data_IF_452081713043
#
_entry.id   IF_452081713043
#
_cell.length_a   1.000
_cell.length_b   1.000
_cell.length_c   1.000
_cell.angle_alpha   90.00
_cell.angle_beta   90.00
_cell.angle_gamma   90.00
#
_symmetry.space_group_name_H-M   'P 1'
#
loop_
_entity.id
_entity.type
_entity.pdbx_description
1 polymer ?
#
# COMPACT_ATOMS: atom_id res chain seq x y z
N UNK A 1 1.48 -20.33 11.69
CA UNK A 1 2.72 -19.30 12.25
C UNK A 1 1.40 -18.06 11.98
N UNK A 2 1.98 -17.18 13.67
CA UNK A 2 1.66 -16.00 13.51
C UNK A 2 2.77 -15.08 13.07
N UNK A 3 2.55 -14.65 11.51
CA UNK A 3 3.98 -13.65 11.63
C UNK A 3 3.49 -12.18 12.13
N UNK A 4 4.52 -11.31 12.89
CA UNK A 4 3.89 -10.49 13.66
C UNK A 4 3.67 -9.34 12.52
N UNK A 5 2.45 -8.86 12.44
CA UNK A 5 2.12 -7.57 11.40
C UNK A 5 3.25 -6.62 10.81
N UNK A 6 3.52 -7.19 9.60
CA UNK A 6 4.72 -5.95 9.32
C UNK A 6 3.84 -4.66 9.10
N UNK A 7 2.95 -4.39 8.84
CA UNK A 7 2.34 -2.83 9.03
C UNK A 7 0.45 -3.36 9.69
N UNK A 8 -0.14 -2.50 10.40
CA UNK A 8 -1.22 -2.52 10.59
C UNK A 8 -2.45 -2.82 9.27
N UNK A 9 -3.66 -2.65 9.67
CA UNK A 9 -4.72 -2.70 8.78
C UNK A 9 -4.81 -0.77 8.34
N UNK A 10 -4.65 -0.14 7.49
CA UNK A 10 -4.69 1.34 7.91
C UNK A 10 -6.02 1.71 6.39
N UNK A 11 -6.33 2.94 6.25
CA UNK A 11 -7.61 3.55 5.88
C UNK A 11 -6.29 4.99 5.47
N UNK A 12 -6.90 5.11 4.25
CA UNK A 12 -6.13 6.89 3.88
C UNK A 12 -7.88 7.48 3.31
N UNK A 13 -8.46 8.37 3.63
CA UNK A 13 -9.09 9.01 3.07
C UNK A 13 -8.97 10.28 1.67
N UNK A 14 -7.91 10.50 2.02
CA UNK A 14 -7.74 11.59 1.28
C UNK A 14 -6.26 11.68 -0.02
N UNK A 15 -5.78 10.59 0.18
CA UNK A 15 -4.79 10.88 -0.56
C UNK A 15 -4.87 11.43 -2.08
N UNK A 16 -3.70 12.26 -2.33
CA UNK A 16 -3.75 12.95 -3.45
C UNK A 16 -2.48 12.53 -4.25
N UNK A 17 -2.70 11.78 -5.44
CA UNK A 17 -1.60 11.52 -6.27
C UNK A 17 -1.13 12.77 -6.71
N UNK A 18 0.36 12.34 -7.02
CA UNK A 18 1.50 13.33 -7.46
C UNK A 18 1.70 14.34 -6.63
N UNK A 19 1.34 14.41 -5.19
CA UNK A 19 1.47 15.67 -3.86
C UNK A 19 1.98 14.12 -2.52
N UNK A 20 1.04 13.82 -2.66
CA UNK A 20 1.20 12.84 -1.56
C UNK A 20 2.08 11.43 -1.73
N UNK A 21 2.91 10.90 -0.59
CA UNK A 21 3.52 9.68 -1.23
C UNK A 21 3.48 8.62 0.51
N UNK A 22 3.54 7.62 -0.18
CA UNK A 22 3.24 6.85 0.89
C UNK A 22 4.63 6.09 1.35
N UNK A 23 5.08 6.21 2.62
CA UNK A 23 6.46 5.93 2.76
C UNK A 23 6.77 4.39 3.86
N UNK A 24 7.20 3.79 3.22
CA UNK A 24 6.99 2.15 4.18
C UNK A 24 8.49 1.66 4.17
N UNK A 25 9.42 2.76 3.92
CA UNK A 25 10.80 2.46 4.19
C UNK A 25 11.23 2.21 5.18
N UNK A 26 11.10 2.00 6.41
CA UNK A 26 11.00 1.00 7.50
C UNK A 26 11.06 -0.29 7.31
N UNK A 27 10.03 -0.68 6.36
CA UNK A 27 9.98 -1.79 6.30
C UNK A 27 11.31 -3.03 5.65
N UNK A 28 11.84 -2.51 4.70
CA UNK A 28 13.05 -2.96 3.94
C UNK A 28 12.29 -3.35 2.60
N UNK A 29 11.13 -2.72 2.34
CA UNK A 29 10.16 -3.70 1.09
C UNK A 29 11.13 -2.60 -0.07
N UNK A 30 10.46 -2.76 -1.73
CA UNK A 30 10.56 -1.93 -2.04
C UNK A 30 9.24 -2.30 -3.34
N UNK A 31 8.96 -1.13 -3.94
CA UNK A 31 7.81 -1.47 -4.93
C UNK A 31 7.41 -3.05 -5.64
N UNK A 32 8.15 -3.48 -6.41
CA UNK A 32 8.18 -4.82 -6.60
C UNK A 32 7.86 -5.98 -5.34
N UNK A 33 7.84 -5.54 -4.22
CA UNK A 33 7.10 -6.41 -3.17
C UNK A 33 5.94 -6.35 -2.81
N UNK A 34 4.99 -5.19 -3.62
CA UNK A 34 3.72 -4.48 -3.23
C UNK A 34 3.10 -5.37 -4.52
N UNK A 35 1.71 -5.42 -3.81
CA UNK A 35 0.54 -5.65 -4.73
C UNK A 35 -0.63 -4.68 -4.57
N UNK A 36 -0.88 -4.03 -5.52
CA UNK A 36 -1.58 -2.89 -5.56
C UNK A 36 -3.25 -3.89 -6.51
N UNK A 37 -4.22 -3.83 -5.61
CA UNK A 37 -5.74 -4.78 -6.22
C UNK A 37 -6.82 -3.12 -6.09
N UNK A 38 -7.73 -3.83 -6.77
CA UNK A 38 -9.00 -2.81 -6.48
C UNK A 38 -10.21 -3.75 -5.87
N UNK A 39 -10.41 -4.00 -4.73
CA UNK A 39 -11.37 -4.56 -4.20
C UNK A 39 -12.59 -3.16 -4.18
N UNK A 40 -13.51 -3.70 -4.94
CA UNK A 40 -14.85 -2.88 -4.54
C UNK A 40 -14.36 -1.12 -5.16
N UNK A 41 -13.39 -1.21 -6.33
CA UNK A 41 -12.83 0.36 -6.71
C UNK A 41 -12.16 1.07 -6.12
N UNK A 42 -11.10 0.59 -5.29
CA UNK A 42 -10.42 1.25 -4.14
C UNK A 42 -9.17 0.87 -4.33
N UNK A 43 -8.35 1.06 -4.35
CA UNK A 43 -6.90 0.87 -4.43
C UNK A 43 -6.06 0.79 -2.93
N UNK A 44 -6.12 -1.16 -3.08
CA UNK A 44 -5.67 -1.47 -1.56
C UNK A 44 -4.38 -2.37 -1.93
N UNK A 45 -3.41 -1.96 -0.81
CA UNK A 45 -1.71 -1.90 -1.17
C UNK A 45 -1.66 -3.26 0.04
N UNK A 46 -1.17 -4.25 -1.03
CA UNK A 46 -0.40 -5.69 0.37
C UNK A 46 0.91 -5.61 0.02
N UNK A 47 1.64 -6.82 1.18
CA UNK A 47 2.67 -6.69 0.60
C UNK A 47 2.89 -8.92 -0.40
N UNK A 48 3.27 -8.77 -1.73
CA UNK A 48 3.16 -9.58 -2.65
C UNK A 48 4.11 -11.26 -1.98
N UNK A 49 2.73 -11.85 -2.02
CA UNK A 49 2.97 -13.54 -1.29
C UNK A 49 2.49 -13.33 -0.29
N UNK A 50 2.10 -12.26 1.03
CA UNK A 50 2.02 -12.73 2.15
C UNK A 50 0.75 -11.82 3.37
N UNK A 51 0.07 -13.03 3.18
CA UNK A 51 -1.47 -12.45 3.77
C UNK A 51 -1.13 -12.37 5.49
N UNK A 52 -2.17 -11.56 5.61
CA UNK A 52 -2.25 -11.07 7.70
C UNK A 52 -0.80 -10.32 8.27
N UNK A 53 -0.06 -9.68 6.73
CA UNK A 53 0.86 -8.87 7.74
C UNK A 53 0.81 -7.17 7.56
N UNK A 54 -0.35 -7.00 6.84
CA UNK A 54 -0.42 -5.40 6.98
C UNK A 54 -1.29 -5.07 5.33
N UNK A 55 -2.07 -4.12 5.47
CA UNK A 55 -2.85 -3.14 4.24
C UNK A 55 -2.94 -1.76 4.23
N UNK A 56 -3.11 -1.00 3.33
CA UNK A 56 -3.60 0.30 3.08
C UNK A 56 -4.47 0.19 2.45
N UNK A 57 -5.11 0.94 2.28
CA UNK A 57 -6.60 1.01 1.56
C UNK A 57 -6.84 2.55 1.21
N UNK A 58 -6.69 3.30 0.14
CA UNK A 58 -6.85 4.34 -0.56
C UNK A 58 -8.49 4.91 -0.67
N UNK A 59 -9.39 5.42 0.12
CA UNK A 59 -10.58 5.60 -0.36
C UNK A 59 -10.94 6.02 -1.84
N UNK A 60 -11.56 5.81 -2.36
CA UNK A 60 -12.13 6.85 -3.91
C UNK A 60 -10.61 6.85 -4.72
N UNK A 61 -9.66 6.04 -4.57
CA UNK A 61 -8.33 6.07 -5.50
C UNK A 61 -8.35 4.65 -6.44
N UNK A 62 -8.37 5.05 -7.32
CA UNK A 62 -8.61 3.49 -8.31
C UNK A 62 -7.05 2.97 -8.47
N UNK A 63 -6.83 1.87 -8.39
CA UNK A 63 -5.37 0.90 -8.62
C UNK A 63 -4.63 1.59 -9.41
N UNK A 64 -5.21 1.60 -11.37
CA UNK A 64 -5.06 2.08 -12.00
C UNK A 64 -3.85 3.82 -11.62
N UNK A 65 -4.71 4.72 -10.65
CA UNK A 65 -3.69 5.75 -10.03
C UNK A 65 -2.85 5.49 -9.19
N UNK A 66 -2.01 4.40 -8.88
CA UNK A 66 -1.12 4.18 -7.95
C UNK A 66 -0.37 3.76 -8.97
N UNK A 67 1.19 3.96 -8.85
CA UNK A 67 2.37 3.85 -9.70
C UNK A 67 3.96 3.56 -8.16
N UNK A 68 4.70 3.43 -8.73
CA UNK A 68 5.96 3.38 -8.17
C UNK A 68 6.57 4.80 -7.66
N UNK A 69 6.06 6.09 -8.41
CA UNK A 69 6.43 7.44 -7.82
C UNK A 69 5.60 7.64 -6.87
N UNK A 70 4.71 6.99 -7.03
CA UNK A 70 3.50 7.15 -5.06
C UNK A 70 4.43 6.68 -3.63
N UNK A 71 5.19 6.40 -3.71
CA UNK A 71 6.47 5.88 -2.94
C UNK A 71 7.43 6.98 -2.48
N UNK A 72 7.76 6.37 -1.31
CA UNK A 72 8.76 6.82 -0.68
C UNK A 72 9.97 5.42 0.09
N UNK A 73 10.52 4.63 -0.61
CA UNK A 73 11.04 3.72 0.18
C UNK A 73 13.09 3.80 0.25
N UNK A 74 13.42 5.05 0.75
CA UNK A 74 14.63 5.42 0.79
C UNK A 74 14.72 6.04 2.78
#
# INVERSE_FOLDING_TARGET
>A
MNFPSLWGTDTIADFEGGTDLINPSASGLTFANLTVGEPLGEAVITVTGQSGVGSITLTGVPQAAITEADFAFI
#
